data_IF_754861859359
#
_entry.id   IF_754861859359
#
_cell.length_a   1.000
_cell.length_b   1.000
_cell.length_c   1.000
_cell.angle_alpha   90.00
_cell.angle_beta   90.00
_cell.angle_gamma   90.00
#
_symmetry.space_group_name_H-M   'P 1'
#
loop_
_entity.id
_entity.type
_entity.pdbx_description
1 polymer ?
#
# COMPACT_ATOMS: atom_id res chain seq x y z
N UNK A 1 -14.75 -1.54 -21.87
CA UNK A 1 -14.34 -2.44 -20.09
C UNK A 1 -12.85 -1.95 -20.29
N UNK A 2 -12.62 -1.73 -19.00
CA UNK A 2 -11.18 -1.01 -17.96
C UNK A 2 -11.02 -2.96 -17.72
N UNK A 3 -9.26 -3.09 -18.47
CA UNK A 3 -8.65 -4.38 -18.26
C UNK A 3 -7.47 -4.13 -17.31
N UNK A 4 -7.48 -4.02 -15.91
CA UNK A 4 -6.55 -2.88 -15.10
C UNK A 4 -5.26 -3.83 -15.08
N UNK A 5 -5.73 -5.68 -14.83
CA UNK A 5 -4.92 -6.20 -15.37
C UNK A 5 -3.91 -6.45 -16.53
N UNK A 6 -4.74 -6.25 -17.74
CA UNK A 6 -3.92 -6.19 -18.88
C UNK A 6 -3.19 -5.18 -19.23
N UNK A 7 -3.56 -3.66 -18.63
CA UNK A 7 -2.60 -2.55 -18.91
C UNK A 7 -1.57 -2.45 -18.05
N UNK A 8 -0.89 -3.44 -17.10
CA UNK A 8 0.18 -3.78 -16.72
C UNK A 8 1.22 -4.43 -16.95
N UNK A 9 0.67 -5.38 -17.94
CA UNK A 9 1.33 -6.02 -19.11
C UNK A 9 1.17 -6.12 -20.33
N UNK A 10 0.61 -4.62 -21.29
CA UNK A 10 0.08 -4.41 -22.25
C UNK A 10 1.73 -3.80 -22.94
N UNK A 11 2.82 -3.71 -22.23
CA UNK A 11 3.81 -3.88 -22.91
C UNK A 11 4.79 -4.74 -23.42
N UNK A 12 4.78 -6.27 -22.47
CA UNK A 12 5.08 -7.61 -22.88
C UNK A 12 3.99 -8.54 -23.47
N UNK A 13 2.66 -7.76 -23.62
CA UNK A 13 1.40 -9.57 -23.97
C UNK A 13 0.86 -8.21 -25.19
N UNK A 14 0.43 -8.97 -26.15
CA UNK A 14 -0.84 -8.60 -26.97
C UNK A 14 -2.15 -9.17 -26.08
N UNK A 15 -3.27 -8.23 -26.40
CA UNK A 15 -4.68 -8.99 -25.44
C UNK A 15 -4.92 -10.03 -25.66
N UNK A 16 -5.37 -11.00 -26.83
CA UNK A 16 -5.65 -12.16 -27.40
C UNK A 16 -4.27 -13.30 -26.01
N UNK A 17 -3.31 -13.18 -26.31
CA UNK A 17 -2.04 -13.65 -25.36
C UNK A 17 -2.60 -14.04 -23.81
N UNK A 18 -2.52 -12.43 -23.34
CA UNK A 18 -3.45 -12.60 -22.14
C UNK A 18 -4.49 -13.03 -21.73
N UNK A 19 -5.46 -12.76 -22.51
CA UNK A 19 -6.64 -13.52 -22.46
C UNK A 19 -6.65 -14.99 -22.32
N UNK A 20 -6.04 -15.44 -23.29
CA UNK A 20 -5.44 -16.95 -23.42
C UNK A 20 -4.74 -17.40 -22.18
N UNK A 21 -3.38 -17.03 -21.80
CA UNK A 21 -3.00 -17.20 -20.32
C UNK A 21 -4.39 -17.34 -19.14
N UNK A 22 -4.98 -15.96 -18.67
CA UNK A 22 -5.79 -16.17 -17.64
C UNK A 22 -6.63 -17.28 -18.05
N UNK A 23 -7.40 -17.66 -19.18
CA UNK A 23 -7.83 -19.15 -19.38
C UNK A 23 -7.41 -20.18 -18.94
N UNK A 24 -5.84 -20.54 -19.21
CA UNK A 24 -5.05 -21.56 -18.73
C UNK A 24 -5.13 -21.66 -17.28
N UNK A 25 -5.26 -20.57 -16.40
CA UNK A 25 -5.24 -20.08 -14.92
C UNK A 25 -6.42 -20.87 -15.05
N UNK A 26 -7.58 -20.35 -14.79
CA UNK A 26 -8.94 -20.72 -14.58
C UNK A 26 -9.02 -22.55 -14.50
N UNK A 27 -8.54 -22.88 -15.68
CA UNK A 27 -8.46 -24.33 -15.62
C UNK A 27 -7.58 -25.12 -15.16
N UNK A 28 -5.84 -24.36 -14.60
CA UNK A 28 -5.18 -24.95 -14.08
C UNK A 28 -5.28 -25.59 -12.84
N UNK A 29 -6.26 -24.09 -12.15
CA UNK A 29 -6.94 -24.04 -10.91
C UNK A 29 -8.56 -24.50 -10.46
N UNK A 30 -9.12 -25.18 -11.78
CA UNK A 30 -10.16 -26.14 -11.68
C UNK A 30 -10.89 -24.99 -11.26
N UNK A 31 -11.47 -23.78 -11.56
CA UNK A 31 -12.32 -22.81 -11.34
C UNK A 31 -12.55 -22.71 -10.12
N UNK A 32 -11.32 -22.82 -9.58
CA UNK A 32 -11.38 -22.37 -7.47
C UNK A 32 -10.60 -20.97 -7.95
N UNK A 33 -10.24 -20.29 -8.50
CA UNK A 33 -10.15 -18.71 -9.10
C UNK A 33 -11.11 -17.90 -9.87
N UNK A 34 -11.51 -16.65 -9.94
CA UNK A 34 -12.54 -16.18 -10.67
C UNK A 34 -11.35 -15.81 -11.55
N UNK A 35 -12.41 -14.71 -12.86
CA UNK A 35 -11.06 -14.24 -13.99
C UNK A 35 -10.12 -13.26 -13.31
N UNK A 36 -10.94 -12.37 -12.26
CA UNK A 36 -10.22 -11.43 -11.82
C UNK A 36 -8.69 -11.80 -10.79
N UNK A 37 -8.76 -12.77 -10.39
CA UNK A 37 -7.97 -13.35 -9.60
C UNK A 37 -6.76 -14.29 -10.23
N UNK A 38 -7.77 -14.80 -11.26
CA UNK A 38 -6.57 -15.69 -12.31
C UNK A 38 -5.59 -14.65 -13.31
N UNK A 39 -6.38 -13.79 -13.41
CA UNK A 39 -5.84 -12.25 -14.72
C UNK A 39 -4.34 -11.28 -13.29
N UNK A 40 -4.69 -10.95 -11.90
CA UNK A 40 -3.66 -10.97 -11.40
C UNK A 40 -2.33 -11.91 -11.29
N UNK A 41 -3.01 -12.98 -11.16
CA UNK A 41 -1.78 -13.98 -11.16
C UNK A 41 -0.89 -14.34 -12.68
N UNK A 42 -1.67 -13.99 -13.68
CA UNK A 42 -0.83 -13.81 -14.77
C UNK A 42 0.08 -12.74 -15.21
N UNK A 43 -0.58 -11.66 -14.23
CA UNK A 43 0.28 -10.43 -13.94
C UNK A 43 1.78 -10.39 -13.37
N UNK A 44 1.83 -11.49 -12.10
CA UNK A 44 3.05 -11.62 -11.46
C UNK A 44 3.34 -12.58 -11.51
N UNK A 45 3.23 -13.62 -12.83
CA UNK A 45 4.19 -14.48 -13.56
C UNK A 45 4.70 -13.87 -14.38
N UNK A 46 4.56 -12.65 -14.82
CA UNK A 46 5.04 -12.23 -15.66
C UNK A 46 5.91 -11.00 -15.27
N UNK A 47 6.18 -11.06 -13.75
CA UNK A 47 7.59 -10.27 -12.85
C UNK A 47 6.67 -8.60 -12.40
N UNK A 48 5.06 -8.72 -13.33
CA UNK A 48 4.80 -7.59 -12.88
C UNK A 48 3.64 -7.05 -11.07
N UNK A 49 3.64 -5.93 -10.48
CA UNK A 49 3.12 -5.91 -9.26
C UNK A 49 1.40 -5.69 -9.53
N UNK A 50 0.92 -6.36 -9.07
CA UNK A 50 -0.94 -6.54 -9.48
C UNK A 50 -0.98 -4.76 -8.16
N UNK A 51 -0.14 -4.68 -7.40
CA UNK A 51 -0.92 -3.42 -6.61
C UNK A 51 -0.63 -2.14 -7.49
N UNK A 52 -1.78 -0.93 -7.37
CA UNK A 52 -1.86 0.03 -7.90
C UNK A 52 -1.28 0.98 -7.21
N UNK A 53 -0.53 2.06 -7.10
CA UNK A 53 -0.16 3.12 -6.38
C UNK A 53 -0.74 4.19 -6.85
N UNK A 54 -1.60 4.87 -6.00
CA UNK A 54 -2.36 6.31 -5.87
C UNK A 54 -0.97 7.20 -5.41
N UNK A 55 -0.96 8.19 -6.35
CA UNK A 55 -0.18 9.58 -6.00
C UNK A 55 -1.08 9.77 -4.94
N UNK A 56 0.35 10.73 -4.19
CA UNK A 56 -0.58 11.64 -2.85
C UNK A 56 -1.44 12.35 -3.50
N UNK A 57 -1.54 12.95 -4.14
CA UNK A 57 -2.43 14.74 -4.51
C UNK A 57 -4.26 13.89 -5.08
N UNK A 58 -3.72 12.68 -5.44
CA UNK A 58 -5.03 11.97 -5.87
C UNK A 58 -5.79 10.76 -4.73
N UNK A 59 -4.99 11.10 -3.44
CA UNK A 59 -5.68 10.36 -2.38
C UNK A 59 -7.21 11.13 -2.17
N UNK A 60 -8.32 10.04 -2.60
CA UNK A 60 -9.66 10.42 -1.67
C UNK A 60 -10.22 9.70 -0.05
N UNK A 61 -10.62 10.94 0.96
CA UNK A 61 -10.91 10.61 1.80
C UNK A 61 -11.96 9.10 2.07
N UNK A 62 -11.39 8.42 2.45
CA UNK A 62 -12.87 7.34 2.70
C UNK A 62 -12.48 6.04 1.56
N UNK A 63 -11.32 6.60 0.93
CA UNK A 63 -10.94 5.30 0.02
C UNK A 63 -9.82 4.36 0.55
N UNK A 64 -9.90 3.33 -0.01
CA UNK A 64 -8.48 2.14 0.11
C UNK A 64 -7.20 2.59 -0.81
N UNK A 65 -6.15 2.95 -0.46
CA UNK A 65 -5.22 3.19 -1.30
C UNK A 65 -4.29 2.52 -1.03
N UNK A 66 -3.22 2.28 -2.29
CA UNK A 66 -1.59 2.18 -1.88
C UNK A 66 -1.08 3.06 -2.68
N UNK A 67 0.18 3.96 -1.89
CA UNK A 67 0.99 4.79 -2.55
C UNK A 67 2.61 4.37 -1.94
N UNK A 68 3.31 4.46 -2.83
CA UNK A 68 5.24 5.06 -2.88
C UNK A 68 5.16 6.59 -1.68
N UNK A 69 5.99 6.38 -1.12
CA UNK A 69 6.38 8.01 -0.70
C UNK A 69 7.97 7.99 0.38
N UNK A 70 8.65 8.67 0.50
CA UNK A 70 9.91 9.24 1.27
C UNK A 70 9.38 9.37 2.27
N UNK A 71 9.71 9.10 3.48
CA UNK A 71 9.56 9.73 5.23
C UNK A 71 9.96 11.17 5.04
N UNK A 72 9.81 12.00 5.18
CA UNK A 72 10.05 13.23 4.96
C UNK A 72 10.23 14.40 7.05
N UNK A 73 9.49 13.76 7.52
CA UNK A 73 9.73 13.80 9.13
C UNK A 73 8.96 12.81 9.83
N UNK A 74 8.98 12.94 11.07
CA UNK A 74 8.06 12.15 12.17
C UNK A 74 8.33 12.90 13.09
N UNK A 75 6.86 12.99 14.07
CA UNK A 75 6.96 13.24 15.39
C UNK A 75 7.69 12.38 16.66
N UNK A 76 7.75 13.02 17.14
CA UNK A 76 8.36 12.25 18.70
C UNK A 76 7.63 10.92 18.80
N UNK A 77 8.02 9.98 19.90
CA UNK A 77 6.97 9.01 20.22
C UNK A 77 6.18 9.23 21.20
N UNK A 78 4.72 9.52 21.00
CA UNK A 78 4.04 9.69 22.16
C UNK A 78 3.60 8.33 23.27
N UNK A 79 3.66 8.43 24.23
CA UNK A 79 2.98 7.32 25.33
C UNK A 79 1.70 7.35 26.01
N UNK A 80 1.09 6.31 25.89
CA UNK A 80 -0.56 6.88 26.73
C UNK A 80 -0.99 5.97 27.21
N UNK A 81 -1.83 6.03 28.22
CA UNK A 81 -2.93 5.14 28.77
C UNK A 81 -4.12 5.09 27.98
N UNK A 82 -4.76 3.89 27.48
CA UNK A 82 -6.10 3.67 26.76
C UNK A 82 -7.25 3.10 28.22
N UNK A 83 -8.44 3.23 27.82
CA UNK A 83 -9.41 3.25 28.88
C UNK A 83 -9.09 1.65 29.47
N UNK A 84 -8.70 0.76 28.75
CA UNK A 84 -8.53 -0.39 29.55
C UNK A 84 -7.22 -0.45 30.49
N UNK A 85 -6.69 0.53 30.65
CA UNK A 85 -5.33 0.22 31.57
C UNK A 85 -3.98 0.17 30.62
N UNK A 86 -4.44 -0.46 29.71
CA UNK A 86 -3.21 -0.65 28.59
C UNK A 86 -2.31 0.64 28.35
N UNK A 87 -0.85 -0.03 27.64
CA UNK A 87 -0.39 1.26 27.36
C UNK A 87 -0.11 0.95 26.33
N UNK A 88 -0.80 2.31 25.49
CA UNK A 88 -0.64 2.70 23.56
C UNK A 88 0.52 3.87 23.43
N UNK A 89 1.14 3.18 22.64
CA UNK A 89 2.42 4.00 21.58
C UNK A 89 2.11 4.77 20.12
N UNK A 90 2.27 6.18 19.83
CA UNK A 90 2.39 6.26 18.44
C UNK A 90 3.64 7.27 17.97
N UNK A 91 3.99 7.23 16.96
CA UNK A 91 5.04 8.01 15.86
C UNK A 91 3.98 8.49 14.66
N UNK A 92 3.69 9.59 14.18
CA UNK A 92 2.96 9.67 12.65
C UNK A 92 4.40 10.28 11.99
N UNK A 93 4.22 9.42 11.23
CA UNK A 93 5.52 9.62 9.99
C UNK A 93 4.76 11.05 8.83
N UNK A 94 5.72 11.69 8.64
CA UNK A 94 5.38 12.51 7.53
C UNK A 94 5.97 12.11 5.87
N UNK A 95 4.83 12.00 5.48
CA UNK A 95 5.23 11.18 4.28
C UNK A 95 5.34 11.90 2.71
N UNK A 96 6.44 11.95 1.85
CA UNK A 96 5.84 13.04 0.48
C UNK A 96 6.11 12.09 -0.31
N UNK A 97 5.84 12.03 -1.70
CA UNK A 97 6.12 12.12 -2.81
C UNK A 97 6.26 13.39 -3.64
N UNK A 98 6.12 13.17 -5.49
CA UNK A 98 6.15 14.04 -6.38
C UNK A 98 5.02 14.97 -6.09
N UNK A 99 3.81 14.45 -5.63
CA UNK A 99 2.45 15.07 -6.32
C UNK A 99 2.30 15.87 -4.83
N UNK A 100 2.19 15.04 -3.88
CA UNK A 100 1.82 15.62 -2.51
C UNK A 100 2.27 15.15 -0.93
N UNK A 101 2.03 15.25 0.20
CA UNK A 101 1.88 15.31 1.02
C UNK A 101 0.64 14.51 2.07
N UNK A 102 1.40 13.31 3.20
CA UNK A 102 0.17 12.55 3.92
C UNK A 102 0.82 12.54 4.89
N UNK A 103 0.32 11.92 6.02
CA UNK A 103 0.88 11.25 7.01
C UNK A 103 0.62 10.41 7.53
N UNK A 104 1.34 9.23 8.24
CA UNK A 104 0.78 7.77 8.56
C UNK A 104 1.42 7.77 10.03
N UNK A 105 0.32 7.14 10.63
CA UNK A 105 0.60 6.76 11.96
C UNK A 105 1.00 5.06 11.97
N UNK A 106 2.26 5.52 13.22
CA UNK A 106 3.01 3.77 13.62
C UNK A 106 2.19 3.57 15.07
N UNK A 107 1.44 2.72 15.51
CA UNK A 107 1.10 2.40 16.25
C UNK A 107 1.66 1.34 17.22
N UNK A 108 1.76 0.98 18.39
CA UNK A 108 2.28 0.15 19.10
C UNK A 108 3.17 -0.45 18.77
N UNK A 109 3.62 -1.77 18.23
CA UNK A 109 4.48 -2.47 17.37
C UNK A 109 5.47 -1.96 16.71
N UNK A 110 4.44 -1.35 15.80
CA UNK A 110 5.00 -0.61 14.39
C UNK A 110 6.28 0.74 15.00
N UNK A 111 6.09 1.15 16.22
CA UNK A 111 6.73 1.98 16.62
C UNK A 111 8.29 1.85 16.95
N UNK A 112 8.01 0.30 17.52
CA UNK A 112 9.92 -0.23 17.57
C UNK A 112 10.24 -0.39 15.55
N UNK A 113 10.02 0.15 14.67
CA UNK A 113 10.74 0.51 13.58
C UNK A 113 11.22 1.30 13.81
N UNK A 114 10.89 2.62 14.15
CA UNK A 114 11.85 3.83 14.13
C UNK A 114 12.69 4.01 15.52
N UNK A 115 12.20 3.18 16.62
CA UNK A 115 13.15 3.17 18.01
C UNK A 115 14.38 2.01 17.40
N UNK A 116 14.26 0.92 16.69
CA UNK A 116 15.79 0.31 16.19
C UNK A 116 15.67 1.00 14.58
N UNK A 117 15.86 2.29 14.27
CA UNK A 117 15.98 2.90 13.35
C UNK A 117 16.03 2.22 11.89
N UNK A 118 14.81 1.61 11.82
CA UNK A 118 14.61 1.14 10.28
C UNK A 118 13.53 2.05 9.47
N UNK A 119 12.74 2.76 10.12
CA UNK A 119 12.00 3.74 9.75
C UNK A 119 12.80 5.40 9.99
N UNK A 120 13.64 6.09 8.97
CA UNK A 120 14.19 7.33 9.74
C UNK A 120 13.47 8.55 8.46
N UNK A 121 13.93 9.70 8.33
CA UNK A 121 14.12 10.54 7.74
C UNK A 121 14.53 10.11 6.37
N UNK A 122 14.05 10.14 5.73
CA UNK A 122 15.27 9.39 3.95
C UNK A 122 14.61 8.28 3.91
N UNK A 123 13.86 7.77 4.73
CA UNK A 123 13.35 5.90 4.33
C UNK A 123 12.08 6.12 3.19
N UNK A 124 12.62 5.56 2.04
CA UNK A 124 11.39 5.10 0.82
C UNK A 124 10.48 4.05 1.43
N UNK A 125 9.37 4.09 1.12
CA UNK A 125 7.88 3.34 2.02
C UNK A 125 7.36 2.99 0.65
N UNK A 126 6.65 1.72 1.16
CA UNK A 126 5.05 1.06 0.34
C UNK A 126 4.34 1.13 1.37
N UNK A 127 3.21 1.96 1.13
CA UNK A 127 2.05 1.64 2.09
C UNK A 127 0.96 1.03 0.82
N UNK A 128 0.80 -0.37 1.62
CA UNK A 128 -0.22 -1.10 1.21
C UNK A 128 -1.57 -1.21 1.46
N UNK A 129 -2.62 -1.22 0.89
CA UNK A 129 -4.22 -1.72 0.85
C UNK A 129 -4.74 -0.80 2.64
N UNK A 130 -4.03 0.65 2.75
CA UNK A 130 -4.40 1.13 3.64
C UNK A 130 -5.52 2.21 3.06
N UNK A 131 -6.11 2.90 4.45
CA UNK A 131 -7.52 3.85 4.56
C UNK A 131 -6.83 4.99 4.40
N UNK A 132 -7.86 5.96 3.85
CA UNK A 132 -7.49 7.55 3.90
C UNK A 132 -8.57 7.96 4.91
N UNK A 133 -8.21 8.76 5.74
CA UNK A 133 -8.84 9.69 6.39
C UNK A 133 -8.49 11.29 6.02
N UNK A 134 -9.43 12.02 6.62
CA UNK A 134 -9.24 13.49 7.01
C UNK A 134 -8.57 13.58 7.90
N UNK A 135 -7.88 14.76 8.49
CA UNK A 135 -7.65 14.92 9.94
C UNK A 135 -7.47 16.55 9.72
N UNK A 136 -7.44 17.39 11.30
CA UNK A 136 -7.00 18.49 11.37
C UNK A 136 -5.49 18.93 10.77
N UNK A 137 -4.52 18.01 10.47
CA UNK A 137 -3.28 17.84 9.86
C UNK A 137 -3.20 17.58 8.36
N UNK A 138 -4.32 17.09 7.56
CA UNK A 138 -4.51 17.06 6.27
C UNK A 138 -4.96 15.20 6.15
N UNK A 139 -4.49 14.78 4.99
CA UNK A 139 -4.92 13.67 4.54
C UNK A 139 -3.89 12.57 5.36
N UNK A 140 -4.26 11.52 6.21
CA UNK A 140 -3.71 10.37 6.98
C UNK A 140 -4.45 9.30 6.14
N UNK A 141 -3.04 8.58 5.90
CA UNK A 141 -3.51 7.10 5.52
C UNK A 141 -2.99 5.64 6.71
N UNK A 142 -3.85 5.50 6.80
CA UNK A 142 -3.63 4.44 8.28
C UNK A 142 -3.61 3.10 7.53
N UNK A 143 -2.81 2.02 8.52
CA UNK A 143 -2.92 1.07 8.05
C UNK A 143 -4.27 0.10 7.77
N UNK A 144 -5.31 0.02 8.57
CA UNK A 144 -6.31 -0.09 8.66
C UNK A 144 -5.92 -1.95 8.56
N UNK A 145 -7.17 -3.16 8.56
CA UNK A 145 -7.12 -4.05 9.01
C UNK A 145 -6.18 -4.98 8.09
N UNK A 146 -6.18 -5.08 6.66
CA UNK A 146 -5.25 -5.56 5.82
C UNK A 146 -3.84 -4.92 5.36
N UNK A 147 -3.75 -3.62 5.45
CA UNK A 147 -2.85 -2.65 5.30
C UNK A 147 -1.14 -2.74 5.90
N UNK A 148 -0.36 -2.43 4.93
CA UNK A 148 1.27 -2.77 5.26
C UNK A 148 1.99 -1.67 5.38
N UNK A 149 3.04 -1.58 5.84
CA UNK A 149 4.01 -0.59 5.57
C UNK A 149 5.13 -1.51 5.32
N UNK A 150 5.30 -1.08 4.22
CA UNK A 150 7.17 -1.84 3.67
C UNK A 150 8.05 -1.39 2.98
N UNK A 151 9.09 -1.49 3.74
CA UNK A 151 10.64 -0.92 3.63
C UNK A 151 11.01 -0.85 2.25
N UNK A 152 11.26 -0.13 1.46
CA UNK A 152 11.92 -0.12 0.17
C UNK A 152 13.81 0.34 0.61
N UNK A 153 14.22 -1.02 0.87
CA UNK A 153 15.87 -0.50 0.53
C UNK A 153 16.42 0.26 -0.89
N UNK A 154 17.26 1.00 -0.94
CA UNK A 154 17.81 1.95 -1.27
C UNK A 154 18.96 0.90 -2.48
#
# INVERSE_FOLDING_TARGET
MRRPHFDKVQDILAPEAFDAEVDRVLVEWGGLLDRDAASMLVVERHGRSVATFTRIADLEEGAEASLRAQVVGMSPVREFTRQDGSRGRVVNLELRDESGFCRFPLWDEDVALVERGKVAVGTRVRILDAYVKRTNWGLEVTRGKFGSLVLEEA
#
